data_IF_633092613179
#
_entry.id   IF_633092613179
#
_cell.length_a   1.000
_cell.length_b   1.000
_cell.length_c   1.000
_cell.angle_alpha   90.00
_cell.angle_beta   90.00
_cell.angle_gamma   90.00
#
_symmetry.space_group_name_H-M   'P 1'
#
loop_
_entity.id
_entity.type
_entity.pdbx_description
1 polymer ?
#
# COMPACT_ATOMS: atom_id res chain seq x y z
N UNK A 1 9.32 -3.05 -8.54
CA UNK A 1 7.89 -4.02 -7.95
C UNK A 1 8.20 -5.67 -7.62
N UNK A 2 9.52 -6.51 -8.05
CA UNK A 2 9.16 -7.68 -7.40
C UNK A 2 9.84 -7.36 -6.20
N UNK A 3 10.89 -6.58 -5.55
CA UNK A 3 11.29 -6.73 -4.26
C UNK A 3 10.78 -6.25 -3.27
N UNK A 4 9.80 -4.93 -4.14
CA UNK A 4 8.68 -4.60 -2.76
C UNK A 4 7.49 -6.00 -2.33
N UNK A 5 7.33 -6.46 -3.72
CA UNK A 5 5.93 -7.54 -3.36
C UNK A 5 6.49 -8.82 -2.04
N UNK A 6 7.87 -9.10 -2.45
CA UNK A 6 8.75 -9.65 -1.97
C UNK A 6 8.60 -9.63 -0.13
N UNK A 7 9.29 -8.24 0.05
CA UNK A 7 9.32 -7.32 1.44
C UNK A 7 7.96 -7.62 1.85
N UNK A 8 6.57 -7.48 1.18
CA UNK A 8 5.28 -7.32 1.40
C UNK A 8 5.11 -8.58 2.41
N UNK A 9 5.33 -10.13 1.40
CA UNK A 9 4.93 -11.02 1.55
C UNK A 9 6.06 -11.29 2.99
N UNK A 10 6.94 -11.29 3.11
CA UNK A 10 8.30 -11.69 4.01
C UNK A 10 7.25 -10.57 5.47
N UNK A 11 7.06 -9.91 5.42
CA UNK A 11 6.51 -8.95 6.40
C UNK A 11 5.33 -10.02 6.64
N UNK A 12 3.96 -10.16 6.32
CA UNK A 12 3.19 -10.90 6.50
C UNK A 12 3.22 -12.22 6.99
N UNK A 13 4.27 -12.93 6.82
CA UNK A 13 4.73 -14.02 6.76
C UNK A 13 5.43 -14.47 8.25
N UNK A 14 6.12 -13.23 9.04
CA UNK A 14 6.40 -13.31 10.48
C UNK A 14 5.71 -12.36 11.06
N UNK A 15 4.69 -12.14 10.48
CA UNK A 15 3.70 -11.42 11.65
C UNK A 15 2.19 -11.67 11.12
N UNK A 16 2.06 -12.92 11.56
CA UNK A 16 0.60 -13.67 10.96
C UNK A 16 -0.11 -14.03 12.32
N UNK A 17 0.40 -13.21 12.85
CA UNK A 17 -1.17 -13.72 14.65
C UNK A 17 -2.00 -13.27 13.92
N UNK A 18 -3.79 -13.81 14.63
CA UNK A 18 -4.88 -13.70 14.49
C UNK A 18 -4.86 -11.95 14.98
N UNK A 19 -4.20 -11.13 15.77
CA UNK A 19 -4.63 -10.00 15.73
C UNK A 19 -3.76 -8.96 14.49
N UNK A 20 -2.78 -9.52 13.98
CA UNK A 20 -2.66 -8.64 12.42
C UNK A 20 -2.92 -8.70 11.39
N UNK A 21 -4.28 -10.15 10.83
CA UNK A 21 -5.11 -10.53 10.26
C UNK A 21 -5.46 -9.21 9.46
N UNK A 22 -6.36 -8.27 10.28
CA UNK A 22 -6.73 -7.36 9.91
C UNK A 22 -5.92 -5.62 9.34
N UNK A 23 -4.54 -5.82 9.71
CA UNK A 23 -4.06 -5.07 9.26
C UNK A 23 -3.18 -5.89 8.10
N UNK A 24 -2.43 -7.14 7.60
CA UNK A 24 -1.83 -7.94 6.83
C UNK A 24 -2.66 -7.96 5.63
N UNK A 25 -4.40 -7.96 5.90
CA UNK A 25 -5.11 -7.57 4.75
C UNK A 25 -4.78 -6.38 4.18
N UNK A 26 -5.15 -5.21 4.72
CA UNK A 26 -4.94 -4.12 4.25
C UNK A 26 -3.82 -3.75 4.12
N UNK A 27 -2.69 -4.58 4.17
CA UNK A 27 -1.33 -3.84 3.59
C UNK A 27 -1.38 -4.56 2.37
N UNK A 28 -1.94 -5.80 2.19
CA UNK A 28 -1.82 -6.15 1.02
C UNK A 28 -2.38 -5.80 0.07
N UNK A 29 -4.01 -5.48 0.55
CA UNK A 29 -4.63 -4.18 -0.81
C UNK A 29 -3.45 -3.01 -1.05
N UNK A 30 -3.38 -2.60 0.01
CA UNK A 30 -2.08 -1.31 -0.27
C UNK A 30 -1.14 -1.80 -1.23
N UNK A 31 -0.40 -2.65 -1.59
CA UNK A 31 0.47 -3.76 -1.84
C UNK A 31 -0.62 -3.48 -3.39
N UNK A 32 -1.55 -4.24 -3.69
CA UNK A 32 -2.33 -4.36 -4.82
C UNK A 32 -2.30 -3.18 -5.40
N UNK A 33 -3.39 -2.07 -5.02
CA UNK A 33 -3.80 -0.98 -5.15
C UNK A 33 -2.32 0.55 -6.25
N UNK A 34 -1.31 -0.31 -5.33
CA UNK A 34 -0.13 0.90 -5.55
C UNK A 34 1.17 0.02 -7.00
N UNK A 35 0.58 -1.31 -6.91
CA UNK A 35 1.22 -2.08 -8.13
C UNK A 35 0.28 -1.55 -9.07
N UNK A 36 -0.81 -1.39 -9.26
CA UNK A 36 -1.51 -1.20 -10.20
C UNK A 36 -1.47 0.11 -11.18
N UNK A 37 -1.25 1.18 -9.67
CA UNK A 37 -1.10 2.51 -10.37
C UNK A 37 0.43 3.27 -10.73
N UNK A 38 1.18 2.16 -10.40
CA UNK A 38 2.70 2.06 -10.40
C UNK A 38 2.48 1.65 -12.44
N UNK A 39 1.93 0.64 -12.54
CA UNK A 39 1.78 0.51 -13.71
C UNK A 39 1.20 0.97 -15.11
N UNK A 40 0.49 1.97 -14.58
CA UNK A 40 -0.49 2.80 -15.19
C UNK A 40 0.89 3.98 -15.33
N UNK A 41 1.00 4.10 -13.86
CA UNK A 41 2.00 5.59 -14.36
C UNK A 41 3.28 5.23 -14.73
N UNK A 42 3.80 3.92 -15.08
CA UNK A 42 4.89 3.58 -15.97
C UNK A 42 4.87 3.80 -17.46
N UNK A 43 3.39 3.68 -18.12
CA UNK A 43 3.01 3.77 -19.30
C UNK A 43 3.25 5.03 -19.81
N UNK A 44 3.39 6.04 -18.66
CA UNK A 44 3.09 7.49 -18.93
C UNK A 44 4.49 8.46 -18.43
N UNK A 45 5.20 7.70 -18.26
CA UNK A 45 6.53 7.63 -17.71
C UNK A 45 6.71 8.72 -16.34
N UNK A 46 5.36 8.26 -15.51
CA UNK A 46 5.47 9.59 -14.86
C UNK A 46 5.66 9.44 -13.14
N UNK A 47 6.76 7.98 -13.02
CA UNK A 47 7.10 7.48 -11.73
C UNK A 47 8.45 7.82 -11.56
N UNK A 48 8.90 8.59 -12.39
CA UNK A 48 10.17 9.21 -12.16
C UNK A 48 11.37 8.65 -11.59
N UNK A 49 11.22 7.35 -11.96
CA UNK A 49 12.00 6.19 -11.51
C UNK A 49 11.85 5.72 -9.52
N UNK A 50 10.79 7.03 -9.22
CA UNK A 50 10.51 6.29 -8.35
C UNK A 50 9.74 5.42 -7.65
N UNK A 51 9.95 4.19 -6.44
CA UNK A 51 9.11 3.48 -6.04
C UNK A 51 9.35 3.47 -4.33
N UNK A 52 7.27 3.57 -4.22
CA UNK A 52 7.51 3.45 -2.64
C UNK A 52 7.75 2.69 -1.81
N UNK A 53 8.60 2.45 -0.91
CA UNK A 53 9.41 1.44 0.26
C UNK A 53 7.88 0.47 0.68
N UNK A 54 8.52 -0.39 1.55
CA UNK A 54 7.62 -1.03 2.65
C UNK A 54 6.78 0.17 3.84
N UNK A 55 8.04 0.57 4.50
CA UNK A 55 7.48 1.38 5.23
C UNK A 55 6.30 2.79 4.76
N UNK A 56 6.57 3.02 3.25
CA UNK A 56 5.53 3.96 2.70
C UNK A 56 4.20 3.08 2.68
N UNK A 57 3.86 1.99 2.65
CA UNK A 57 2.93 1.04 2.53
C UNK A 57 2.33 1.02 3.83
N UNK A 58 3.51 0.28 4.79
CA UNK A 58 3.17 0.49 6.69
C UNK A 58 2.02 1.83 6.97
N UNK A 59 2.79 2.72 6.37
CA UNK A 59 2.15 3.99 6.79
C UNK A 59 0.68 4.64 6.36
N UNK A 60 0.56 4.01 4.94
CA UNK A 60 -0.46 4.04 4.16
C UNK A 60 -1.44 3.40 5.09
N UNK A 61 -0.89 2.00 5.33
CA UNK A 61 -1.95 0.91 6.11
C UNK A 61 -3.02 1.00 7.42
N UNK A 62 -1.65 1.74 7.97
CA UNK A 62 -1.81 2.32 9.87
C UNK A 62 -3.11 4.09 9.01
N UNK A 63 -2.76 4.53 8.22
CA UNK A 63 -3.88 5.60 8.33
C UNK A 63 -5.25 5.35 8.04
N UNK A 64 -5.03 4.50 6.50
CA UNK A 64 -6.48 3.32 6.33
C UNK A 64 -7.00 2.73 7.64
N UNK A 65 -6.28 1.91 8.48
CA UNK A 65 -7.23 1.75 9.73
C UNK A 65 -7.35 2.98 10.88
N UNK A 66 -6.78 3.91 10.95
CA UNK A 66 -6.95 4.82 11.71
C UNK A 66 -7.88 5.88 11.29
N UNK A 67 -8.47 5.65 10.73
CA UNK A 67 -9.52 6.55 9.55
C UNK A 67 -11.02 5.58 9.59
N UNK A 68 -11.69 6.10 9.36
CA UNK A 68 -13.01 6.06 9.64
C UNK A 68 -13.84 5.34 8.14
N UNK A 69 -13.32 4.67 7.42
CA UNK A 69 -13.19 4.28 5.84
C UNK A 69 -14.72 3.96 5.75
N UNK A 70 -15.78 3.87 6.59
CA UNK A 70 -17.14 2.81 6.58
C UNK A 70 -17.90 3.78 5.47
N UNK A 71 -17.89 2.68 4.62
CA UNK A 71 -18.75 2.63 3.16
C UNK A 71 -18.42 3.59 2.27
N UNK A 72 -17.27 4.30 2.16
CA UNK A 72 -16.71 5.30 1.36
C UNK A 72 -15.84 4.49 0.69
N UNK A 73 -14.86 3.95 1.16
CA UNK A 73 -14.16 2.99 0.45
C UNK A 73 -12.37 2.89 1.08
N UNK A 74 -12.21 2.13 1.43
CA UNK A 74 -10.88 1.34 1.56
C UNK A 74 -10.35 1.59 0.21
N UNK A 75 -10.92 1.34 -1.09
CA UNK A 75 -9.55 1.79 -1.92
C UNK A 75 -9.52 3.33 -1.93
N UNK A 76 -9.95 4.25 -1.81
CA UNK A 76 -10.42 5.75 -1.78
C UNK A 76 -9.32 6.36 -0.65
N UNK A 77 -9.03 5.60 0.20
CA UNK A 77 -8.27 5.29 1.51
C UNK A 77 -6.93 5.51 0.90
N UNK A 78 -6.87 4.38 0.43
CA UNK A 78 -5.51 4.34 0.27
C UNK A 78 -4.91 4.55 -1.39
N UNK A 79 -5.46 5.12 -2.39
CA UNK A 79 -5.45 6.28 -3.25
C UNK A 79 -4.90 7.23 -2.65
N UNK A 80 -5.60 7.97 -1.61
CA UNK A 80 -5.25 9.22 -1.05
C UNK A 80 -3.87 9.20 -0.27
N UNK A 81 -3.45 7.88 0.52
CA UNK A 81 -1.76 7.76 1.19
C UNK A 81 -1.21 7.23 0.21
N UNK A 82 -1.37 6.83 -1.06
CA UNK A 82 -0.49 6.29 -2.44
C UNK A 82 0.28 8.03 -2.72
N UNK A 83 -1.62 9.09 -3.29
CA UNK A 83 -0.91 10.39 -3.68
C UNK A 83 -0.37 10.86 -2.66
N UNK A 84 -0.40 11.07 -1.52
CA UNK A 84 0.59 11.99 -0.30
C UNK A 84 2.06 11.04 -0.65
N UNK A 85 1.91 10.12 -0.39
CA UNK A 85 3.19 9.65 -0.34
C UNK A 85 4.09 9.58 -1.71
N UNK A 86 3.54 9.74 -3.03
CA UNK A 86 3.97 9.69 -4.29
C UNK A 86 4.38 11.62 -4.49
N UNK A 87 3.47 12.51 -3.84
CA UNK A 87 4.12 13.61 -4.52
C UNK A 87 5.15 14.69 -2.92
N UNK A 88 5.36 13.59 -2.19
CA UNK A 88 6.38 13.68 -1.14
C UNK A 88 7.89 13.44 -1.47
#
# INVERSE_FOLDING_TARGET
MKELYKEVCEYIETHNNIGDNLYNGILLEVYNEYSYDYMEKERHNENNGKILTLQDLQSIADNVIDSDYFGETLTECIWDGIRKNREN
#
